data_IF_599956322276
#
_entry.id   IF_599956322276
#
_cell.length_a   1.000
_cell.length_b   1.000
_cell.length_c   1.000
_cell.angle_alpha   90.00
_cell.angle_beta   90.00
_cell.angle_gamma   90.00
#
_symmetry.space_group_name_H-M   'P 1'
#
loop_
_entity.id
_entity.type
_entity.pdbx_description
1 polymer ?
#
# COMPACT_ATOMS: atom_id res chain seq x y z
N UNK A 1 -16.36 2.16 -3.16
CA UNK A 1 -15.07 1.12 -3.42
C UNK A 1 -15.50 -0.30 -3.03
N UNK A 2 -15.49 -0.34 -1.80
CA UNK A 2 -16.30 -1.83 -0.40
C UNK A 2 -17.04 -1.91 -1.01
N UNK A 3 -18.05 -0.99 -1.40
CA UNK A 3 -19.25 -2.34 -1.54
C UNK A 3 -19.78 -2.39 -2.92
N UNK A 4 -18.77 -2.61 -3.87
CA UNK A 4 -18.86 -3.23 -5.09
C UNK A 4 -18.90 -4.63 -5.09
N UNK A 5 -19.95 -4.92 -5.02
CA UNK A 5 -19.67 -6.59 -5.11
C UNK A 5 -19.42 -7.50 -6.59
N UNK A 6 -19.24 -6.85 -7.62
CA UNK A 6 -18.77 -7.24 -8.64
C UNK A 6 -16.91 -7.31 -8.64
N UNK A 7 -16.59 -6.55 -8.12
CA UNK A 7 -15.09 -6.37 -7.36
C UNK A 7 -14.89 -5.76 -6.18
N UNK A 8 -15.22 -7.44 -5.48
CA UNK A 8 -14.73 -6.76 -4.15
C UNK A 8 -13.44 -6.80 -3.54
N UNK A 9 -13.36 -5.82 -2.73
CA UNK A 9 -12.13 -5.69 -2.10
C UNK A 9 -11.93 -5.56 -0.88
N UNK A 10 -10.97 -6.21 -0.08
CA UNK A 10 -10.78 -5.80 1.40
C UNK A 10 -9.58 -5.24 1.50
N UNK A 11 -9.49 -4.11 3.07
CA UNK A 11 -8.66 -3.41 3.66
C UNK A 11 -8.31 -4.02 4.37
N UNK A 12 -7.24 -4.19 4.90
CA UNK A 12 -6.30 -5.14 6.14
C UNK A 12 -5.56 -4.10 6.75
N UNK A 13 -5.62 -3.69 8.04
CA UNK A 13 -4.85 -2.71 8.93
C UNK A 13 -4.13 -3.84 9.67
N UNK A 14 -3.21 -3.41 9.92
CA UNK A 14 -2.42 -4.15 11.07
C UNK A 14 -1.75 -3.15 11.72
N UNK A 15 -1.11 -3.35 13.06
CA UNK A 15 -0.16 -1.95 13.50
C UNK A 15 -0.24 -1.56 14.81
N UNK A 16 0.67 -1.10 15.24
CA UNK A 16 1.23 -0.69 16.99
C UNK A 16 1.13 0.91 16.81
N UNK A 17 0.55 1.61 17.93
CA UNK A 17 1.05 2.66 18.19
C UNK A 17 1.92 2.95 18.95
N UNK A 18 2.59 3.47 18.95
CA UNK A 18 3.48 4.13 20.56
C UNK A 18 2.81 4.27 21.85
N UNK A 19 3.12 3.77 23.29
CA UNK A 19 2.64 3.87 24.35
C UNK A 19 2.44 5.48 24.71
N UNK A 20 2.87 6.59 24.10
CA UNK A 20 3.18 7.62 24.49
C UNK A 20 2.38 8.64 22.90
N UNK A 21 1.77 7.45 21.87
CA UNK A 21 1.27 8.36 20.55
C UNK A 21 -0.43 8.02 20.67
N UNK A 22 -1.03 9.40 21.61
CA UNK A 22 -2.07 9.53 21.73
C UNK A 22 -3.11 9.35 20.40
N UNK A 23 -2.41 10.22 19.57
CA UNK A 23 -3.30 10.45 18.32
C UNK A 23 -3.39 9.18 17.64
N UNK A 24 -2.14 7.90 17.37
CA UNK A 24 -2.26 6.80 16.83
C UNK A 24 -2.83 5.87 17.59
N UNK A 25 -2.76 6.25 18.58
CA UNK A 25 -4.11 5.05 19.30
C UNK A 25 -5.58 5.51 19.24
N UNK A 26 -6.07 6.54 19.14
CA UNK A 26 -7.24 6.75 18.47
C UNK A 26 -7.65 7.07 17.36
N UNK A 27 -6.76 6.77 16.43
CA UNK A 27 -6.94 6.65 14.74
C UNK A 27 -7.10 5.14 14.99
N UNK A 28 -6.01 4.17 15.12
CA UNK A 28 -6.31 2.64 15.53
C UNK A 28 -7.66 2.25 16.58
N UNK A 29 -8.32 2.81 17.41
CA UNK A 29 -9.59 2.69 17.73
C UNK A 29 -10.71 2.56 16.60
N UNK A 30 -10.60 4.12 16.12
CA UNK A 30 -11.28 4.19 14.85
C UNK A 30 -11.92 3.26 13.95
N UNK A 31 -10.43 3.06 13.55
CA UNK A 31 -10.13 1.71 12.47
C UNK A 31 -10.77 0.04 12.97
N UNK A 32 -10.49 0.18 14.31
CA UNK A 32 -11.36 -1.38 15.36
C UNK A 32 -12.68 -1.01 15.11
N UNK A 33 -13.18 -0.04 15.54
CA UNK A 33 -14.76 0.14 15.26
C UNK A 33 -15.49 -0.06 13.95
N UNK A 34 -14.89 0.25 12.90
CA UNK A 34 -14.87 0.12 11.67
C UNK A 34 -14.93 -1.38 11.35
N UNK A 35 -13.71 -2.42 11.78
CA UNK A 35 -13.74 -4.02 11.58
C UNK A 35 -14.99 -4.50 12.33
N UNK A 36 -15.42 -4.20 12.91
CA UNK A 36 -16.57 -4.40 13.77
C UNK A 36 -17.85 -3.85 13.48
N UNK A 37 -18.01 -3.15 12.64
CA UNK A 37 -19.03 -2.55 11.81
C UNK A 37 -19.98 -3.96 10.98
N UNK A 38 -21.10 -3.64 11.36
CA UNK A 38 -21.87 -5.05 10.07
C UNK A 38 -21.59 -4.33 8.75
N UNK A 39 -21.99 -3.41 8.70
CA UNK A 39 -22.00 -2.95 7.26
C UNK A 39 -20.47 -3.01 6.32
N UNK A 40 -19.15 -3.11 7.47
CA UNK A 40 -17.71 -3.48 6.78
C UNK A 40 -17.53 -4.84 7.07
N UNK A 41 -17.96 -5.68 7.91
CA UNK A 41 -17.69 -6.62 8.44
C UNK A 41 -17.14 -7.11 7.00
N UNK A 42 -16.01 -8.35 7.03
CA UNK A 42 -14.92 -8.70 5.77
C UNK A 42 -14.62 -7.74 4.86
N UNK A 43 -15.08 -6.77 4.63
CA UNK A 43 -14.40 -5.80 3.99
C UNK A 43 -13.88 -4.80 4.52
N UNK A 44 -13.35 -4.32 5.89
CA UNK A 44 -12.10 -3.89 6.56
C UNK A 44 -12.33 -5.15 7.71
N UNK A 45 -10.58 -5.61 7.86
CA UNK A 45 -10.11 -6.21 8.70
C UNK A 45 -9.28 -5.61 9.63
N UNK A 46 -9.03 -5.61 11.03
CA UNK A 46 -8.35 -4.89 11.64
C UNK A 46 -7.62 -6.12 12.75
N UNK A 47 -5.75 -6.67 12.38
CA UNK A 47 -5.47 -7.44 12.72
C UNK A 47 -4.50 -6.95 14.45
N UNK A 48 -4.73 -7.52 15.26
CA UNK A 48 -4.13 -6.87 16.21
C UNK A 48 -3.09 -8.35 16.59
N UNK A 49 -2.80 -6.95 17.37
CA UNK A 49 -1.30 -8.05 17.75
C UNK A 49 -0.08 -7.98 16.99
N UNK A 50 -0.11 -7.00 16.37
CA UNK A 50 0.58 -7.02 14.82
C UNK A 50 2.57 -7.18 15.15
N UNK A 51 2.68 -8.53 14.81
CA UNK A 51 4.61 -8.54 15.35
C UNK A 51 5.12 -9.08 13.78
N UNK A 52 6.02 -9.79 13.95
CA UNK A 52 7.08 -9.94 12.52
C UNK A 52 6.16 -11.37 11.86
N UNK A 53 5.40 -11.97 12.70
CA UNK A 53 5.08 -13.37 12.15
C UNK A 53 3.84 -12.69 11.19
N UNK A 54 2.60 -12.15 12.24
CA UNK A 54 1.62 -11.27 11.52
C UNK A 54 2.28 -10.50 9.90
N UNK A 55 3.57 -9.69 9.83
CA UNK A 55 3.97 -8.97 8.99
C UNK A 55 4.36 -9.99 7.81
N UNK A 56 5.07 -10.54 7.82
CA UNK A 56 5.82 -11.81 7.02
C UNK A 56 4.24 -12.54 6.68
N UNK A 57 3.57 -12.91 7.11
CA UNK A 57 2.25 -13.39 6.31
C UNK A 57 1.48 -12.06 5.28
N UNK A 58 1.19 -10.86 5.74
CA UNK A 58 0.64 -10.13 5.15
C UNK A 58 1.66 -9.80 4.31
N UNK A 59 3.43 -9.58 3.94
CA UNK A 59 3.24 -9.36 2.64
C UNK A 59 3.53 -10.18 1.73
N UNK A 60 3.44 -11.63 2.25
CA UNK A 60 2.85 -12.79 1.42
C UNK A 60 1.35 -12.94 0.54
N UNK A 61 0.67 -12.05 1.79
CA UNK A 61 -0.23 -12.35 1.44
C UNK A 61 -1.37 -11.11 0.48
N UNK A 62 -0.73 -10.09 0.18
CA UNK A 62 -1.86 -8.88 0.08
C UNK A 62 -1.12 -9.04 -1.66
N UNK A 63 -2.37 -8.13 -1.99
CA UNK A 63 -2.45 -8.18 -3.85
C UNK A 63 -1.40 -6.35 -3.56
N UNK A 64 -1.67 -5.54 -2.58
CA UNK A 64 -1.63 -4.39 -3.19
C UNK A 64 -0.80 -4.18 -1.69
N UNK A 65 -0.01 -3.44 -1.39
CA UNK A 65 0.91 -2.75 -0.17
C UNK A 65 0.45 -1.21 0.37
N UNK A 66 -0.73 -0.09 0.95
CA UNK A 66 -1.24 0.98 0.50
C UNK A 66 0.16 1.60 1.59
N UNK A 67 0.60 2.74 1.37
CA UNK A 67 1.63 3.29 2.38
C UNK A 67 1.42 5.18 1.63
N UNK A 68 1.11 5.37 2.63
CA UNK A 68 0.48 6.96 2.47
C UNK A 68 1.61 7.70 3.81
N UNK A 69 2.89 7.65 3.58
CA UNK A 69 3.07 8.52 4.65
C UNK A 69 3.13 10.36 4.42
N UNK A 70 3.52 11.02 5.44
CA UNK A 70 3.10 12.33 5.38
C UNK A 70 4.28 12.81 5.04
N UNK A 71 4.68 13.34 3.18
CA UNK A 71 5.99 13.51 3.13
C UNK A 71 6.06 15.12 3.75
N UNK A 72 7.73 15.26 3.52
CA UNK A 72 8.66 14.61 3.36
C UNK A 72 8.92 13.36 4.64
N UNK A 73 8.45 12.68 5.55
CA UNK A 73 8.64 12.16 6.54
C UNK A 73 9.15 10.98 6.34
N UNK A 74 9.18 10.37 5.52
CA UNK A 74 9.41 8.86 5.38
C UNK A 74 10.45 8.76 5.18
N UNK A 75 11.37 8.19 5.46
CA UNK A 75 13.16 7.85 5.52
C UNK A 75 13.66 6.54 4.90
N UNK A 76 12.61 5.79 4.36
CA UNK A 76 12.72 4.97 3.89
C UNK A 76 11.43 3.87 3.35
N UNK A 77 11.10 2.81 4.20
CA UNK A 77 9.36 2.81 3.23
C UNK A 77 10.21 0.76 3.63
N UNK A 78 11.03 -0.07 3.83
CA UNK A 78 11.28 -1.25 3.77
C UNK A 78 10.45 -2.01 3.82
N UNK A 79 8.91 -1.74 4.07
CA UNK A 79 7.52 -2.83 3.96
C UNK A 79 7.31 -2.99 2.37
N UNK A 80 7.45 -1.99 2.03
CA UNK A 80 6.91 -1.76 0.69
C UNK A 80 8.21 -2.61 -0.32
N UNK A 81 9.69 -2.66 -0.29
CA UNK A 81 10.69 -3.42 -0.93
C UNK A 81 10.21 -4.98 -0.42
N UNK A 82 9.70 -5.37 0.50
CA UNK A 82 9.19 -6.93 0.71
C UNK A 82 8.39 -7.26 0.08
N UNK A 83 7.12 -6.27 0.00
CA UNK A 83 6.37 -6.49 -1.50
C UNK A 83 6.59 -6.72 -2.45
N UNK A 84 7.91 -6.43 -3.04
CA UNK A 84 7.95 -6.19 -4.51
C UNK A 84 8.62 -8.17 -4.69
N UNK A 85 9.34 -8.72 -3.82
CA UNK A 85 10.20 -9.68 -3.48
C UNK A 85 9.20 -10.78 -2.80
N UNK A 86 7.81 -10.26 -2.64
CA UNK A 86 6.85 -11.54 -2.94
C UNK A 86 5.35 -10.89 -3.85
N UNK A 87 6.25 -10.19 -5.05
CA UNK A 87 4.67 -10.47 -5.55
C UNK A 87 3.53 -9.66 -5.57
N UNK A 88 3.51 -8.83 -4.92
CA UNK A 88 2.87 -7.69 -4.24
C UNK A 88 3.39 -5.83 -5.31
N UNK A 89 2.03 -5.55 -5.28
CA UNK A 89 2.21 -4.22 -5.63
C UNK A 89 2.04 -3.13 -4.75
N UNK A 90 2.97 -1.87 -5.29
CA UNK A 90 2.88 -0.57 -4.17
C UNK A 90 1.52 0.15 -4.70
N UNK A 91 0.95 0.55 -3.78
CA UNK A 91 0.35 1.90 -3.93
C UNK A 91 0.75 2.76 -2.98
N UNK A 92 1.67 4.11 -3.36
CA UNK A 92 2.47 4.81 -2.34
C UNK A 92 2.27 6.25 -2.97
N UNK A 93 2.55 7.03 -1.57
CA UNK A 93 2.69 8.39 -1.73
C UNK A 93 4.07 8.37 -1.95
N UNK A 94 4.80 9.08 -2.78
CA UNK A 94 5.82 9.21 -3.47
C UNK A 94 7.05 10.11 -2.57
N UNK A 95 6.95 9.54 -1.48
CA UNK A 95 8.47 9.62 -0.50
C UNK A 95 8.89 8.14 0.18
N UNK A 96 10.25 8.56 0.71
CA UNK A 96 11.48 7.53 1.07
C UNK A 96 12.09 6.77 0.02
N UNK A 97 11.77 5.38 0.07
CA UNK A 97 12.30 4.45 -1.34
C UNK A 97 11.83 4.64 -2.53
N UNK A 98 10.42 4.93 -2.46
CA UNK A 98 9.29 5.31 -3.62
C UNK A 98 9.77 6.23 -4.54
N UNK A 99 10.02 7.27 -3.94
CA UNK A 99 10.34 8.25 -4.54
C UNK A 99 11.76 8.26 -5.53
N UNK A 100 12.39 7.42 -5.39
CA UNK A 100 13.58 6.96 -6.33
C UNK A 100 13.03 5.78 -7.25
N UNK A 101 12.46 5.34 -6.77
CA UNK A 101 11.82 3.47 -7.60
C UNK A 101 10.88 3.83 -8.31
N UNK A 102 10.32 4.87 -8.05
CA UNK A 102 8.71 4.26 -9.27
C UNK A 102 9.05 5.59 -10.19
N UNK A 103 8.65 4.10 -11.45
CA UNK A 103 8.71 4.92 -12.76
C UNK A 103 7.69 4.77 -13.88
N UNK A 104 6.67 4.85 -12.92
CA UNK A 104 5.58 4.72 -13.67
C UNK A 104 4.59 3.46 -14.24
N UNK A 105 5.43 2.37 -13.99
CA UNK A 105 5.32 0.91 -14.75
C UNK A 105 5.09 -0.37 -13.57
N UNK A 106 5.99 0.18 -12.17
CA UNK A 106 6.18 -0.64 -11.49
C UNK A 106 5.85 -0.64 -9.70
N UNK A 107 3.98 -0.21 -10.15
CA UNK A 107 2.81 -0.38 -9.14
C UNK A 107 2.46 1.34 -8.99
N UNK A 108 1.73 1.70 -8.12
CA UNK A 108 1.41 2.72 -8.37
C UNK A 108 1.33 4.14 -7.63
N UNK A 109 1.34 5.01 -8.32
CA UNK A 109 1.59 6.29 -7.05
C UNK A 109 0.49 7.22 -6.58
N UNK A 110 0.22 7.08 -5.21
CA UNK A 110 -0.89 8.38 -4.69
C UNK A 110 0.08 9.65 -5.16
N UNK A 111 -1.11 10.45 -5.92
CA UNK A 111 -0.09 11.95 -6.46
C UNK A 111 1.10 11.92 -6.89
N UNK A 112 1.24 12.99 -7.52
CA UNK A 112 2.49 13.39 -7.81
C UNK A 112 4.05 13.71 -7.48
N UNK A 113 4.03 13.41 -6.30
CA UNK A 113 5.17 13.98 -5.50
C UNK A 113 4.85 15.78 -4.79
N UNK A 114 4.12 16.47 -5.25
CA UNK A 114 4.39 17.82 -4.79
C UNK A 114 3.83 18.01 -3.16
N UNK A 115 4.11 19.22 -2.91
CA UNK A 115 3.52 19.38 -1.31
C UNK A 115 2.52 20.47 -0.96
N UNK A 116 1.86 20.31 -0.22
CA UNK A 116 1.28 21.62 0.19
C UNK A 116 2.01 22.38 1.76
N UNK A 117 1.71 23.58 1.54
CA UNK A 117 1.89 24.42 2.80
C UNK A 117 1.20 24.13 4.24
N UNK A 118 -0.10 23.78 3.77
CA UNK A 118 -0.97 23.56 4.71
C UNK A 118 -1.22 22.43 4.67
N UNK A 119 -1.22 21.11 5.51
CA UNK A 119 -1.20 19.82 5.89
C UNK A 119 -2.71 19.67 5.34
N UNK A 120 -3.83 20.41 6.03
CA UNK A 120 -5.05 19.67 6.00
C UNK A 120 -5.64 19.55 4.53
N UNK A 121 -5.24 20.91 3.70
CA UNK A 121 -5.19 20.61 1.93
C UNK A 121 -4.07 19.47 1.60
N UNK A 122 -3.44 19.28 2.12
CA UNK A 122 -2.16 18.14 1.80
C UNK A 122 -3.13 16.74 1.69
N UNK A 123 -3.96 16.68 3.06
CA UNK A 123 -4.01 15.26 3.33
C UNK A 123 -5.62 14.97 2.30
N UNK A 124 -6.10 16.08 2.06
CA UNK A 124 -7.21 15.86 0.93
C UNK A 124 -7.10 15.40 0.19
N UNK A 125 -5.63 16.39 -0.92
CA UNK A 125 -5.47 16.16 -1.92
C UNK A 125 -4.57 14.52 -2.51
N UNK A 126 -4.30 14.31 -1.03
CA UNK A 126 -3.49 12.72 -0.82
C UNK A 126 -5.39 11.40 -1.03
N UNK A 127 -6.03 11.98 -0.44
CA UNK A 127 -7.21 11.18 -0.06
C UNK A 127 -7.74 11.34 -1.79
N UNK A 128 -8.02 12.47 -1.89
CA UNK A 128 -8.63 12.26 -3.68
C UNK A 128 -7.65 11.33 -5.03
N UNK A 129 -6.49 11.71 -4.55
CA UNK A 129 -5.32 11.10 -5.49
C UNK A 129 -5.66 9.59 -4.99
N UNK A 130 -5.13 8.95 -3.72
CA UNK A 130 -5.66 7.65 -3.07
C UNK A 130 -6.98 7.27 -4.01
N UNK A 131 -8.13 7.58 -3.83
CA UNK A 131 -9.51 7.01 -4.18
C UNK A 131 -9.60 7.41 -5.90
N UNK A 132 -9.01 8.20 -6.60
CA UNK A 132 -8.75 8.07 -8.31
C UNK A 132 -7.36 7.08 -8.64
N UNK A 133 -6.86 6.88 -7.93
CA UNK A 133 -5.69 5.79 -8.09
C UNK A 133 -6.32 4.26 -7.95
N UNK A 134 -6.88 4.17 -6.57
CA UNK A 134 -7.76 3.01 -6.73
C UNK A 134 -9.16 2.70 -7.83
N UNK A 135 -9.82 3.86 -8.09
CA UNK A 135 -10.42 3.50 -9.19
C UNK A 135 -10.37 3.70 -10.61
N UNK A 136 -9.92 3.99 -10.72
CA UNK A 136 -9.39 4.44 -12.72
C UNK A 136 -8.48 3.69 -12.90
N UNK A 137 -6.87 2.73 -11.96
CA UNK A 137 -5.86 2.22 -12.04
C UNK A 137 -6.28 0.82 -11.57
N UNK A 138 -5.69 0.77 -10.44
CA UNK A 138 -5.99 -0.45 -9.70
C UNK A 138 -6.82 -1.33 -9.58
N UNK A 139 -7.82 -0.85 -9.65
CA UNK A 139 -9.41 -1.89 -9.46
C UNK A 139 -9.28 -2.29 -10.86
N UNK A 140 -9.75 -1.53 -11.72
CA UNK A 140 -9.53 -1.74 -13.39
C UNK A 140 -8.59 -3.35 -13.51
N UNK A 141 -7.42 -2.79 -13.14
CA UNK A 141 -6.76 -3.63 -13.78
C UNK A 141 -6.17 -4.94 -13.10
N UNK A 142 -6.94 -5.24 -11.93
CA UNK A 142 -6.31 -6.15 -10.90
C UNK A 142 -7.78 -7.27 -11.41
N UNK A 143 -9.11 -6.81 -11.93
CA UNK A 143 -10.00 -7.09 -12.60
C UNK A 143 -10.37 -7.66 -13.58
N UNK A 144 -9.01 -6.84 -15.12
CA UNK A 144 -9.00 -7.35 -15.97
C UNK A 144 -8.38 -8.98 -16.44
N UNK A 145 -9.33 -10.05 -16.76
CA UNK A 145 -9.13 -10.82 -16.90
C UNK A 145 -9.13 -11.44 -17.86
N UNK A 146 -8.64 -12.63 -18.97
CA UNK A 146 -9.12 -13.20 -19.77
C UNK A 146 -9.69 -14.44 -19.70
N UNK A 147 -10.72 -15.24 -20.46
CA UNK A 147 -11.30 -16.13 -20.29
C UNK A 147 -10.76 -17.14 -19.10
N UNK A 148 -9.45 -17.15 -19.27
CA UNK A 148 -9.21 -18.48 -18.23
C UNK A 148 -9.13 -17.81 -16.77
N UNK A 149 -9.27 -16.41 -16.12
CA UNK A 149 -9.27 -15.66 -15.07
C UNK A 149 -8.34 -14.82 -15.00
N UNK A 150 -7.26 -15.15 -15.64
CA UNK A 150 -5.10 -14.28 -15.62
C UNK A 150 -5.45 -12.96 -15.69
N UNK A 151 -5.13 -12.36 -15.14
CA UNK A 151 -4.98 -10.91 -15.24
C UNK A 151 -3.58 -10.83 -15.54
N UNK A 152 -3.64 -10.42 -16.81
CA UNK A 152 -2.05 -10.94 -17.61
C UNK A 152 -1.29 -9.30 -17.89
N UNK A 153 -2.07 -8.22 -17.16
CA UNK A 153 -1.39 -6.74 -17.24
C UNK A 153 -1.20 -6.46 -16.09
N UNK A 154 -1.83 -7.13 -14.83
CA UNK A 154 -1.40 -7.22 -13.45
C UNK A 154 -0.04 -8.05 -13.28
N UNK A 155 -0.24 -9.29 -13.67
CA UNK A 155 1.31 -10.13 -13.66
C UNK A 155 2.37 -9.26 -14.22
N UNK A 156 1.94 -9.05 -15.69
CA UNK A 156 3.01 -7.89 -16.39
C UNK A 156 3.58 -6.85 -15.30
N UNK A 157 2.71 -6.32 -14.78
CA UNK A 157 3.56 -5.24 -13.89
C UNK A 157 4.00 -5.53 -12.58
N UNK A 158 3.50 -7.20 -12.16
CA UNK A 158 4.68 -7.73 -11.22
C UNK A 158 6.11 -7.89 -10.88
N UNK A 159 5.95 -9.00 -12.67
CA UNK A 159 7.15 -9.45 -13.19
C UNK A 159 7.99 -8.01 -13.65
N UNK A 160 7.54 -6.58 -13.82
CA UNK A 160 8.19 -5.39 -14.18
C UNK A 160 8.48 -4.97 -12.79
N UNK A 161 8.11 -5.00 -11.73
CA UNK A 161 8.30 -4.23 -10.49
C UNK A 161 9.79 -5.29 -9.63
N UNK A 162 9.47 -6.83 -9.89
CA UNK A 162 10.30 -7.27 -9.13
C UNK A 162 11.69 -7.31 -10.35
N UNK A 163 11.79 -6.98 -11.31
CA UNK A 163 12.93 -6.70 -12.53
C UNK A 163 13.35 -5.61 -11.93
N UNK A 164 12.65 -4.77 -11.70
CA UNK A 164 12.99 -3.18 -11.96
C UNK A 164 13.66 -3.07 -10.65
N UNK A 165 13.13 -3.00 -9.34
CA UNK A 165 13.72 -3.06 -8.32
C UNK A 165 14.02 -4.07 -7.13
N UNK A 166 13.49 -5.66 -7.37
CA UNK A 166 14.18 -6.51 -6.53
C UNK A 166 15.72 -6.39 -6.51
N UNK A 167 16.68 -5.86 -7.42
CA UNK A 167 18.23 -6.19 -7.42
C UNK A 167 18.78 -4.63 -6.83
N UNK A 168 17.91 -3.93 -7.14
CA UNK A 168 17.89 -2.54 -6.81
C UNK A 168 18.22 -2.11 -5.30
N UNK A 169 16.77 -2.61 -4.77
CA UNK A 169 16.63 -2.21 -2.70
C UNK A 169 16.43 -3.33 -2.16
N UNK A 170 18.06 -4.12 -1.72
CA UNK A 170 17.72 -5.50 -1.02
C UNK A 170 19.10 -4.97 -0.13
N UNK A 171 19.06 -5.69 0.81
CA UNK A 171 20.71 -5.67 1.86
C UNK A 171 21.61 -5.84 1.20
N UNK A 172 21.89 -6.63 -0.25
CA UNK A 172 23.32 -6.98 -0.32
C UNK A 172 23.53 -5.76 -1.02
N UNK A 173 22.93 -5.57 -2.06
CA UNK A 173 23.28 -4.40 -2.78
C UNK A 173 23.67 -2.94 -1.63
N UNK A 174 22.75 -3.04 -0.67
CA UNK A 174 23.27 -1.71 0.35
C UNK A 174 24.99 -2.17 0.86
N UNK A 175 24.78 -3.37 1.26
CA UNK A 175 25.75 -3.90 1.97
C UNK A 175 27.12 -4.10 0.98
N UNK A 176 26.97 -3.63 -0.27
CA UNK A 176 28.12 -3.61 -1.06
C UNK A 176 28.50 -2.09 -1.49
N UNK A 177 27.61 -1.13 -1.42
CA UNK A 177 27.60 0.34 -1.51
C UNK A 177 28.66 0.84 0.27
N UNK A 178 28.51 0.75 1.07
CA UNK A 178 28.96 0.79 2.10
C UNK A 178 30.51 0.65 2.54
#
# INVERSE_FOLDING_TARGET
LIEDSRRPIQIVFAGKAHPRDDEGKRLLQKIAQYSYNRSYRRKVVFVENYDYNVARHLVQGVDVWLNTPRRPMEACGTSGQKIVLNGGLNLSVLDGWRNEAYDGRNGFAVGHGGMHNDPAVQYQRDAEYLYETLEKEVIPLYYERDAHGIPHNWVKMIKYAMLTLGWRFNADRMVKDY
#
